data_IF_724027197401
#
_entry.id   IF_724027197401
#
_cell.length_a   1.000
_cell.length_b   1.000
_cell.length_c   1.000
_cell.angle_alpha   90.00
_cell.angle_beta   90.00
_cell.angle_gamma   90.00
#
_symmetry.space_group_name_H-M   'P 1'
#
loop_
_entity.id
_entity.type
_entity.pdbx_description
1 polymer ?
#
# COMPACT_ATOMS: atom_id res chain seq x y z
N UNK A 1 -2.20 -15.14 52.58
CA UNK A 1 -2.43 -14.12 51.22
C UNK A 1 -2.11 -13.15 51.63
N UNK A 2 -1.27 -12.26 50.78
CA UNK A 2 -0.48 -11.22 51.08
C UNK A 2 -0.63 -10.59 50.05
N UNK A 3 -2.08 -9.36 49.86
CA UNK A 3 -1.84 -8.26 48.75
C UNK A 3 -1.65 -7.24 48.93
N UNK A 4 0.02 -7.24 47.92
CA UNK A 4 0.57 -6.07 47.70
C UNK A 4 0.28 -6.04 46.39
N UNK A 5 -1.23 -5.49 45.65
CA UNK A 5 -0.96 -4.73 44.43
C UNK A 5 -0.32 -3.54 44.11
N UNK A 6 0.64 -3.68 44.24
CA UNK A 6 1.91 -2.78 43.93
C UNK A 6 1.90 -2.68 42.32
N UNK A 7 1.09 -2.43 41.97
CA UNK A 7 1.33 -1.75 40.09
C UNK A 7 1.72 -0.38 40.24
N UNK A 8 2.80 -0.39 39.32
CA UNK A 8 3.31 0.81 38.74
C UNK A 8 2.90 1.00 37.77
N UNK A 9 2.54 2.45 37.41
CA UNK A 9 2.23 2.97 36.23
C UNK A 9 2.95 2.33 34.73
N UNK A 10 2.80 1.39 34.27
CA UNK A 10 4.02 1.29 32.77
C UNK A 10 3.41 3.22 31.77
N UNK A 11 4.99 3.27 31.18
CA UNK A 11 4.84 4.68 30.75
C UNK A 11 4.41 3.89 29.05
N UNK A 12 3.79 3.47 28.67
CA UNK A 12 3.31 2.97 27.20
C UNK A 12 2.25 4.35 26.33
N UNK A 13 3.62 5.19 25.66
CA UNK A 13 2.82 6.33 25.21
C UNK A 13 3.89 6.77 24.03
N UNK A 14 4.11 6.04 23.50
CA UNK A 14 5.35 5.89 22.44
C UNK A 14 4.35 5.44 21.05
N UNK A 15 4.39 6.51 20.10
CA UNK A 15 3.65 6.08 18.89
C UNK A 15 4.70 6.30 17.27
N UNK A 16 4.27 6.15 16.29
CA UNK A 16 4.80 6.82 15.13
C UNK A 16 3.97 7.35 14.25
N UNK A 17 4.21 8.46 13.54
CA UNK A 17 3.13 9.21 12.89
C UNK A 17 2.82 8.23 11.58
N UNK A 18 1.55 8.56 11.11
CA UNK A 18 0.70 7.52 10.45
C UNK A 18 1.86 8.21 8.57
N UNK A 19 2.20 6.72 7.98
CA UNK A 19 2.93 7.12 6.98
C UNK A 19 2.13 7.31 5.41
N UNK A 20 1.13 7.55 5.57
CA UNK A 20 0.32 7.96 4.42
C UNK A 20 -0.06 7.18 3.31
N UNK A 21 0.48 5.52 3.95
CA UNK A 21 0.53 4.65 2.58
C UNK A 21 -1.23 4.40 2.19
N UNK A 22 -1.26 3.27 1.06
CA UNK A 22 -2.54 3.13 1.02
C UNK A 22 -2.71 3.53 -1.07
N UNK A 23 -3.55 3.08 -1.43
CA UNK A 23 -4.00 3.31 -2.80
C UNK A 23 -4.24 4.71 -3.26
N UNK A 24 -3.45 5.24 -3.88
CA UNK A 24 -3.84 6.79 -4.65
C UNK A 24 -4.38 7.20 -5.79
N UNK A 25 -4.68 6.18 -6.79
CA UNK A 25 -5.31 6.37 -7.54
C UNK A 25 -6.34 4.57 -8.07
N UNK A 26 -7.49 5.23 -8.18
CA UNK A 26 -8.31 3.91 -8.12
C UNK A 26 -8.95 3.33 -9.46
N UNK A 27 -9.57 2.30 -9.48
CA UNK A 27 -9.71 1.64 -10.40
C UNK A 27 -10.62 2.58 -11.34
N UNK A 28 -10.51 2.20 -12.40
CA UNK A 28 -11.24 2.85 -13.78
C UNK A 28 -10.92 4.66 -13.94
N UNK A 29 -9.84 5.30 -12.96
CA UNK A 29 -9.19 6.48 -13.18
C UNK A 29 -8.22 6.88 -13.83
N UNK A 30 -8.21 7.77 -14.71
CA UNK A 30 -6.96 8.35 -15.79
C UNK A 30 -5.42 8.16 -14.43
N UNK A 31 -4.92 7.91 -15.00
CA UNK A 31 -3.27 8.06 -14.61
C UNK A 31 -2.04 8.89 -15.95
N UNK A 32 -1.50 9.87 -15.10
CA UNK A 32 -0.10 9.86 -15.72
C UNK A 32 1.01 8.96 -15.74
N UNK A 33 2.14 8.80 -16.70
CA UNK A 33 3.09 8.56 -16.89
C UNK A 33 4.08 8.97 -15.47
N UNK A 34 4.74 7.87 -14.70
CA UNK A 34 5.03 8.08 -13.59
C UNK A 34 4.07 8.45 -12.32
N UNK A 35 2.73 8.45 -12.26
CA UNK A 35 1.82 8.64 -11.40
C UNK A 35 2.00 7.28 -10.18
N UNK A 36 2.00 7.66 -9.04
CA UNK A 36 2.22 6.75 -7.95
C UNK A 36 0.60 6.17 -8.49
N UNK A 37 0.73 5.09 -8.19
CA UNK A 37 -1.01 4.19 -7.77
C UNK A 37 -0.87 3.94 -6.31
N UNK A 38 0.19 3.25 -5.78
CA UNK A 38 -0.41 2.84 -4.73
C UNK A 38 1.04 2.66 -4.07
N UNK A 39 1.33 3.38 -2.66
CA UNK A 39 2.09 3.01 -1.47
C UNK A 39 2.00 2.26 -0.52
N UNK A 40 2.94 0.98 -0.72
CA UNK A 40 2.71 0.14 0.27
C UNK A 40 4.11 -0.51 1.37
N UNK A 41 4.05 -1.19 1.95
CA UNK A 41 4.79 -2.19 2.79
C UNK A 41 4.64 -3.88 2.43
N UNK A 42 6.06 -4.36 1.78
CA UNK A 42 6.16 -5.63 1.09
C UNK A 42 4.71 -5.26 -0.35
N UNK A 43 4.78 -6.45 -0.91
CA UNK A 43 3.94 -6.48 -1.99
C UNK A 43 2.75 -7.11 -1.74
N UNK A 44 1.39 -6.09 -1.42
CA UNK A 44 0.38 -6.47 -1.16
C UNK A 44 -0.80 -6.51 -2.68
N UNK A 45 -0.22 -5.52 -3.36
CA UNK A 45 -0.81 -5.53 -4.71
C UNK A 45 0.64 -5.86 -5.72
N UNK A 46 0.48 -6.56 -6.80
CA UNK A 46 1.39 -6.84 -7.51
C UNK A 46 1.56 -6.24 -9.02
N UNK A 47 2.73 -5.88 -9.35
CA UNK A 47 2.42 -4.73 -10.60
C UNK A 47 1.92 -5.79 -11.64
N UNK A 48 1.13 -5.48 -12.68
CA UNK A 48 0.97 -6.16 -13.74
C UNK A 48 1.38 -5.08 -15.23
N UNK A 49 0.06 -5.52 -16.11
CA UNK A 49 1.08 -4.76 -17.54
C UNK A 49 0.96 -3.62 -17.58
N UNK A 50 2.17 -2.40 -17.96
CA UNK A 50 2.67 -0.73 -17.48
C UNK A 50 2.63 -0.77 -16.47
N UNK A 51 3.02 -1.25 -15.38
CA UNK A 51 3.02 -1.10 -14.10
C UNK A 51 4.22 -0.89 -13.35
N UNK A 52 5.33 -0.37 -13.16
CA UNK A 52 6.30 -0.43 -12.29
C UNK A 52 6.66 -0.67 -10.69
N UNK A 53 7.35 -0.95 -9.99
CA UNK A 53 7.12 -0.92 -8.93
C UNK A 53 8.64 -0.56 -8.34
N UNK A 54 8.80 0.07 -7.27
CA UNK A 54 9.88 0.60 -6.74
C UNK A 54 10.29 0.00 -5.24
N UNK A 55 11.84 0.70 -4.79
CA UNK A 55 12.31 0.00 -4.34
C UNK A 55 12.04 -0.29 -3.00
N UNK A 56 10.82 0.29 -2.37
CA UNK A 56 9.66 0.49 -1.65
C UNK A 56 8.75 -0.07 -1.79
N UNK A 57 8.47 -0.61 -2.75
CA UNK A 57 7.47 -1.78 -3.32
C UNK A 57 6.47 -0.58 -3.93
N UNK A 58 6.66 0.51 -3.89
CA UNK A 58 5.46 1.61 -4.61
C UNK A 58 5.02 1.25 -5.88
N UNK A 59 3.84 1.20 -6.65
CA UNK A 59 3.53 1.06 -7.78
C UNK A 59 3.43 2.33 -8.29
N UNK A 60 3.42 2.31 -9.54
CA UNK A 60 3.90 3.57 -10.39
C UNK A 60 3.28 3.13 -11.67
N UNK A 61 2.69 3.83 -12.62
CA UNK A 61 2.76 4.30 -14.21
C UNK A 61 3.55 4.01 -15.14
N UNK A 62 3.52 3.06 -15.55
CA UNK A 62 4.72 3.64 -16.83
C UNK A 62 4.09 4.22 -17.89
N UNK A 63 3.11 4.25 -18.14
CA UNK A 63 2.28 4.88 -19.69
C UNK A 63 1.25 5.90 -19.05
N UNK A 64 0.77 6.66 -20.11
CA UNK A 64 -0.75 7.00 -19.72
C UNK A 64 -1.66 5.95 -20.04
N UNK A 65 -2.73 6.23 -19.06
CA UNK A 65 -4.10 5.23 -19.32
C UNK A 65 -4.69 4.94 -17.84
N UNK A 66 -5.43 4.51 -17.82
CA UNK A 66 -6.61 3.81 -17.34
C UNK A 66 -5.94 2.77 -16.16
N UNK A 67 -6.43 3.25 -15.10
CA UNK A 67 -6.11 2.10 -13.82
C UNK A 67 -6.63 0.98 -14.11
N UNK A 68 -6.66 -0.21 -14.12
CA UNK A 68 -7.22 -1.69 -13.68
C UNK A 68 -6.72 -2.74 -12.53
N UNK A 69 -7.58 -2.79 -11.58
CA UNK A 69 -7.36 -3.73 -10.07
C UNK A 69 -8.01 -5.06 -10.57
N UNK A 70 -7.09 -5.89 -11.04
CA UNK A 70 -7.40 -7.80 -10.68
C UNK A 70 -6.86 -8.43 -10.25
N UNK A 71 -7.88 -9.70 -10.15
CA UNK A 71 -7.07 -10.89 -9.14
C UNK A 71 -5.97 -11.23 -9.80
N UNK A 72 -5.14 -11.62 -9.62
CA UNK A 72 -3.69 -12.45 -10.24
C UNK A 72 -3.97 -13.65 -9.96
N UNK A 73 -4.32 -14.42 -8.75
CA UNK A 73 -4.81 -15.32 -8.00
C UNK A 73 -5.84 -15.16 -6.77
N UNK A 74 -6.03 -16.42 -6.24
CA UNK A 74 -6.98 -16.64 -5.33
C UNK A 74 -6.66 -15.69 -4.01
N UNK A 75 -5.92 -15.07 -3.52
CA UNK A 75 -5.36 -14.06 -2.54
C UNK A 75 -4.50 -13.05 -3.23
N UNK A 76 -4.07 -13.30 -4.27
CA UNK A 76 -3.04 -11.96 -4.52
C UNK A 76 -3.90 -11.29 -5.55
N UNK A 77 -3.93 -9.76 -5.53
CA UNK A 77 -4.38 -8.66 -6.50
C UNK A 77 -2.61 -8.18 -7.23
N UNK A 78 -3.47 -7.70 -8.31
CA UNK A 78 -2.20 -6.67 -9.43
C UNK A 78 -2.93 -5.78 -9.84
N UNK A 79 -2.43 -4.78 -10.37
CA UNK A 79 -2.38 -3.69 -10.81
C UNK A 79 -2.16 -3.12 -12.63
N UNK A 80 -3.03 -2.90 -13.40
CA UNK A 80 -2.52 -2.99 -14.80
C UNK A 80 -3.11 -1.14 -15.17
N UNK A 81 -2.07 -1.04 -16.07
CA UNK A 81 -2.71 0.68 -16.62
C UNK A 81 -2.61 0.00 -18.25
N UNK A 82 -3.71 0.73 -19.00
CA UNK A 82 -4.84 0.46 -19.88
C UNK A 82 -4.60 1.77 -21.01
N UNK A 83 -4.25 2.15 -22.03
CA UNK A 83 -4.79 3.02 -22.72
C UNK A 83 -5.82 3.32 -23.42
#
# INVERSE_FOLDING_TARGET
>A
MAHKKGGGSTRNGRDSRGQRLGVKIYDSQFAKAGSIIVRQRGTKIYPGNNVGIGRDHTLFSMIDGTIKFEKLSRDKKRVSVYS
#
